data_IF_899291091258
#
_entry.id   IF_899291091258
#
_cell.length_a   1.000
_cell.length_b   1.000
_cell.length_c   1.000
_cell.angle_alpha   90.00
_cell.angle_beta   90.00
_cell.angle_gamma   90.00
#
_symmetry.space_group_name_H-M   'P 1'
#
loop_
_entity.id
_entity.type
_entity.pdbx_description
1 polymer ?
#
# COMPACT_ATOMS: atom_id res chain seq x y z
N UNK A 1 15.58 10.40 -10.09
CA UNK A 1 13.98 9.69 -11.10
C UNK A 1 14.12 8.39 -9.89
N UNK A 2 15.00 7.75 -9.51
CA UNK A 2 14.60 6.28 -8.54
C UNK A 2 14.65 6.42 -7.19
N UNK A 3 14.50 7.70 -6.54
CA UNK A 3 14.14 7.61 -5.35
C UNK A 3 12.97 7.92 -5.31
N UNK A 4 11.98 8.60 -6.26
CA UNK A 4 10.96 8.75 -6.58
C UNK A 4 9.77 7.91 -6.58
N UNK A 5 10.29 6.77 -7.49
CA UNK A 5 10.03 6.00 -7.73
C UNK A 5 9.88 4.61 -6.78
N UNK A 6 10.86 4.53 -6.10
CA UNK A 6 11.14 3.76 -4.62
C UNK A 6 9.96 3.78 -3.51
N UNK A 7 10.33 5.24 -3.34
CA UNK A 7 8.97 6.11 -1.76
C UNK A 7 7.72 5.56 -2.90
N UNK A 8 7.07 5.78 -3.89
CA UNK A 8 5.66 5.53 -4.55
C UNK A 8 5.52 3.83 -4.56
N UNK A 9 6.70 3.04 -5.05
CA UNK A 9 6.67 1.93 -4.33
C UNK A 9 6.17 1.20 -2.86
N UNK A 10 7.14 1.71 -2.03
CA UNK A 10 6.96 1.73 -0.49
C UNK A 10 4.96 2.53 0.02
N UNK A 11 5.04 3.44 -0.36
CA UNK A 11 3.64 3.75 -0.48
C UNK A 11 2.50 2.79 -0.56
N UNK A 12 2.99 1.78 -2.03
CA UNK A 12 1.92 0.61 -2.44
C UNK A 12 1.86 -0.38 -1.19
N UNK A 13 2.75 -0.55 -0.53
CA UNK A 13 3.33 -1.12 0.47
C UNK A 13 2.35 -0.99 1.53
N UNK A 14 2.61 0.47 2.08
CA UNK A 14 2.49 1.25 3.26
C UNK A 14 0.54 0.64 3.37
N UNK A 15 0.36 1.36 2.17
CA UNK A 15 -1.25 1.04 1.83
C UNK A 15 -2.03 -0.02 2.29
N UNK A 16 -1.79 -1.45 2.22
CA UNK A 16 -2.68 -2.71 1.91
C UNK A 16 -1.97 -2.81 3.52
N UNK A 17 -0.82 -2.90 4.01
CA UNK A 17 -0.64 -2.78 5.57
C UNK A 17 -1.28 -1.80 6.35
N UNK A 18 -2.07 -0.80 6.28
CA UNK A 18 -2.66 0.20 6.89
C UNK A 18 -4.11 -0.60 6.85
N UNK A 19 -4.59 -1.27 5.18
CA UNK A 19 -5.56 -1.88 5.48
C UNK A 19 -5.82 -3.25 6.04
N UNK A 20 -4.86 -3.57 6.58
CA UNK A 20 -4.74 -5.11 7.29
C UNK A 20 -4.97 -4.41 8.67
N UNK A 21 -3.88 -3.51 8.99
CA UNK A 21 -4.26 -2.96 10.61
C UNK A 21 -5.49 -2.23 10.88
N UNK A 22 -6.19 -2.03 10.00
CA UNK A 22 -7.82 -1.32 10.46
C UNK A 22 -8.38 -2.43 10.59
N UNK A 23 -8.07 -3.35 9.46
CA UNK A 23 -9.84 -4.06 9.17
C UNK A 23 -9.15 -5.68 8.65
N UNK A 24 -8.50 -6.27 9.61
CA UNK A 24 -7.45 -7.65 9.27
C UNK A 24 -8.29 -8.69 9.08
N UNK A 25 -9.60 -9.16 9.09
CA UNK A 25 -10.13 -9.91 8.55
C UNK A 25 -10.62 -9.73 7.22
N UNK A 26 -11.91 -8.48 7.05
CA UNK A 26 -12.06 -8.21 5.69
C UNK A 26 -11.31 -7.85 4.44
N UNK A 27 -10.06 -7.33 4.37
CA UNK A 27 -9.10 -6.88 4.34
C UNK A 27 -9.14 -8.11 3.68
N UNK A 28 -8.08 -9.71 4.48
CA UNK A 28 -7.69 -10.83 4.62
C UNK A 28 -8.45 -11.29 3.37
N UNK A 29 -10.17 -11.73 4.01
CA UNK A 29 -10.97 -12.07 2.72
C UNK A 29 -10.80 -11.42 1.24
N UNK A 30 -10.63 -9.89 1.29
CA UNK A 30 -10.76 -9.44 0.11
C UNK A 30 -9.08 -10.05 -1.03
N UNK A 31 -8.32 -10.09 -0.10
CA UNK A 31 -7.04 -10.41 -0.69
C UNK A 31 -6.75 -11.45 -1.29
N UNK A 32 -7.41 -12.44 -0.17
CA UNK A 32 -7.39 -13.78 -0.64
C UNK A 32 -8.47 -14.73 -1.63
N UNK A 33 -9.38 -13.34 -1.72
CA UNK A 33 -10.43 -13.90 -2.47
C UNK A 33 -10.45 -14.43 -4.06
N UNK A 34 -9.18 -14.26 -4.62
CA UNK A 34 -8.54 -14.71 -5.55
C UNK A 34 -9.11 -13.98 -6.65
N UNK A 35 -10.11 -13.03 -6.59
CA UNK A 35 -10.50 -12.06 -7.24
C UNK A 35 -9.34 -10.69 -7.30
N UNK A 36 -8.77 -9.57 -8.54
CA UNK A 36 -8.55 -8.57 -8.50
C UNK A 36 -9.74 -7.66 -7.59
N UNK A 37 -8.51 -6.79 -6.63
CA UNK A 37 -9.41 -5.69 -6.09
C UNK A 37 -8.20 -4.36 -5.87
N UNK A 38 -8.95 -3.22 -5.63
CA UNK A 38 -8.92 -1.98 -5.60
C UNK A 38 -8.22 -1.12 -4.32
N UNK A 39 -7.73 -0.69 -4.45
CA UNK A 39 -7.00 0.42 -3.40
C UNK A 39 -7.52 1.55 -3.76
N UNK A 40 -7.91 2.79 -3.41
CA UNK A 40 -8.10 4.34 -3.80
C UNK A 40 -8.13 4.97 -2.90
N UNK A 41 -7.31 6.06 -2.88
CA UNK A 41 -7.25 7.02 -1.84
C UNK A 41 -7.81 8.54 -2.68
N UNK A 42 -8.24 9.18 -2.40
CA UNK A 42 -8.92 10.50 -2.36
C UNK A 42 -8.06 11.64 -1.75
N UNK A 43 -8.36 12.95 -2.21
CA UNK A 43 -7.77 14.10 -1.83
C UNK A 43 -7.70 14.37 -0.18
N UNK A 44 -9.10 13.69 0.61
CA UNK A 44 -8.88 14.02 2.04
C UNK A 44 -7.94 12.88 3.02
N UNK A 45 -7.20 12.06 2.31
CA UNK A 45 -6.51 10.93 2.90
C UNK A 45 -7.56 9.61 2.76
N UNK A 46 -9.21 9.76 2.60
CA UNK A 46 -9.87 8.67 2.71
C UNK A 46 -9.32 7.32 2.03
N UNK A 47 -9.46 6.16 2.38
CA UNK A 47 -8.92 5.26 1.86
C UNK A 47 -9.98 4.04 1.32
N UNK A 48 -10.26 3.50 0.54
CA UNK A 48 -11.26 2.08 0.12
C UNK A 48 -10.58 1.22 -0.49
N UNK A 49 -10.22 -0.23 -0.12
CA UNK A 49 -9.84 -1.31 -0.46
C UNK A 49 -11.37 -1.97 -1.05
N UNK A 50 -11.54 -2.59 -1.99
CA UNK A 50 -12.53 -3.05 -2.61
C UNK A 50 -12.37 -4.37 -3.42
N UNK A 51 -12.87 -5.67 -3.47
CA UNK A 51 -12.84 -6.85 -4.44
C UNK A 51 -13.82 -7.91 -4.19
N UNK A 52 -13.99 -8.90 -4.48
CA UNK A 52 -14.76 -9.69 -4.18
C UNK A 52 -16.25 -9.51 -4.00
N UNK A 53 -16.76 -8.12 -4.22
CA UNK A 53 -18.26 -7.63 -3.65
C UNK A 53 -18.43 -6.87 -2.23
N UNK A 54 -17.11 -7.29 -1.27
CA UNK A 54 -16.67 -6.55 -0.10
C UNK A 54 -16.19 -5.53 -0.63
N UNK A 55 -16.12 -4.25 0.81
CA UNK A 55 -14.95 -3.26 0.71
C UNK A 55 -14.86 -2.91 2.45
N UNK A 56 -13.97 -2.11 1.90
CA UNK A 56 -13.22 -1.52 3.64
C UNK A 56 -12.59 -0.27 3.43
N UNK A 57 -13.18 0.36 4.32
CA UNK A 57 -12.29 2.11 4.07
C UNK A 57 -11.46 1.78 5.64
N UNK A 58 -10.23 2.63 5.18
CA UNK A 58 -9.59 3.04 6.04
C UNK A 58 -8.86 4.68 6.30
N UNK A 59 -7.77 5.26 6.45
CA UNK A 59 -7.42 6.50 6.71
C UNK A 59 -5.84 5.91 5.70
N UNK A 60 -5.80 6.78 4.62
CA UNK A 60 -4.52 6.25 3.94
C UNK A 60 -3.39 7.63 3.71
N UNK A 61 -3.47 8.35 4.73
CA UNK A 61 -3.01 9.72 4.86
C UNK A 61 -1.64 9.79 4.86
N UNK A 62 -1.91 8.45 6.37
CA UNK A 62 0.01 8.23 6.92
C UNK A 62 0.76 7.15 5.99
N UNK A 63 0.33 7.00 4.53
CA UNK A 63 1.16 6.26 3.68
C UNK A 63 1.56 7.63 2.63
N UNK A 64 1.06 7.98 2.47
CA UNK A 64 1.19 9.30 1.39
C UNK A 64 1.87 10.58 2.12
N UNK A 65 1.89 10.56 3.32
CA UNK A 65 3.13 11.66 4.22
C UNK A 65 4.42 11.21 3.96
N UNK A 66 5.14 12.10 3.60
CA UNK A 66 6.48 12.20 3.27
C UNK A 66 6.88 11.95 1.51
N UNK A 67 5.89 11.83 0.41
CA UNK A 67 5.75 12.06 -0.30
C UNK A 67 5.91 13.44 -0.47
N UNK A 68 7.24 13.45 -1.38
CA UNK A 68 7.44 15.69 -1.63
C UNK A 68 6.60 15.79 -2.33
N UNK A 69 5.50 15.44 -2.93
CA UNK A 69 4.26 15.80 -3.81
C UNK A 69 3.03 15.95 -3.67
N UNK A 70 2.46 16.95 -4.01
CA UNK A 70 0.76 16.95 -3.59
C UNK A 70 0.06 15.80 -4.60
N UNK A 71 -0.58 14.94 -4.16
CA UNK A 71 -1.41 14.04 -4.42
C UNK A 71 -2.51 13.93 -4.36
N UNK A 72 -3.47 14.43 -5.19
CA UNK A 72 -4.95 14.53 -5.14
C UNK A 72 -5.83 12.90 -5.30
N UNK A 73 -5.18 11.96 -5.86
CA UNK A 73 -5.91 10.92 -5.91
C UNK A 73 -4.85 9.66 -6.14
N UNK A 74 -5.19 8.74 -5.08
CA UNK A 74 -4.23 7.54 -5.76
C UNK A 74 -5.15 6.27 -6.02
N UNK A 75 -4.82 5.42 -7.28
CA UNK A 75 -5.89 4.24 -7.82
C UNK A 75 -4.61 3.22 -7.64
N UNK A 76 -4.84 1.96 -7.30
CA UNK A 76 -4.13 0.66 -6.97
C UNK A 76 -4.87 -0.24 -7.38
N UNK A 77 -4.56 -1.02 -8.46
CA UNK A 77 -5.15 -2.03 -9.06
C UNK A 77 -4.25 -3.56 -8.44
N UNK A 78 -5.04 -4.43 -7.79
CA UNK A 78 -4.16 -5.51 -7.59
C UNK A 78 -4.32 -6.79 -8.50
N UNK A 79 -3.71 -7.29 -8.70
CA UNK A 79 -4.27 -8.65 -9.62
C UNK A 79 -3.19 -10.47 -8.99
N UNK A 80 -4.13 -11.56 -8.97
CA UNK A 80 -3.27 -12.37 -8.64
C UNK A 80 -2.50 -12.54 -9.19
N UNK A 81 -0.90 -12.90 -9.20
CA UNK A 81 0.06 -13.69 -9.55
C UNK A 81 0.19 -15.37 -9.08
N UNK A 82 1.16 -15.62 -9.51
CA UNK A 82 2.04 -16.74 -9.17
C UNK A 82 1.83 -16.92 -7.74
N UNK A 83 0.61 -17.99 -6.74
CA UNK A 83 0.82 -18.23 -5.67
C UNK A 83 0.88 -17.24 -4.43
N UNK A 84 1.47 -16.56 -3.80
CA UNK A 84 1.40 -15.58 -2.76
C UNK A 84 2.01 -14.28 -3.52
N UNK A 85 2.00 -14.18 -5.05
CA UNK A 85 2.86 -13.09 -5.46
C UNK A 85 1.49 -12.28 -6.00
N UNK A 86 1.19 -10.80 -5.38
CA UNK A 86 0.57 -9.80 -6.28
C UNK A 86 1.40 -9.14 -7.16
N UNK A 87 0.86 -8.99 -8.40
CA UNK A 87 0.83 -7.80 -9.22
C UNK A 87 -0.17 -6.47 -8.85
N UNK A 88 0.71 -5.30 -9.38
CA UNK A 88 -0.34 -4.15 -9.29
C UNK A 88 0.23 -3.04 -10.08
N UNK A 89 -1.12 -2.22 -10.24
CA UNK A 89 -0.89 -1.11 -11.21
C UNK A 89 -1.24 -0.11 -10.46
N UNK A 90 -0.32 0.91 -10.44
CA UNK A 90 -0.59 2.32 -9.08
C UNK A 90 -0.32 3.57 -10.12
N UNK A 91 -1.46 4.31 -9.85
CA UNK A 91 -1.51 5.37 -10.36
C UNK A 91 -1.86 6.52 -9.59
N UNK A 92 -0.84 8.13 -9.68
CA UNK A 92 -0.82 8.68 -8.64
C UNK A 92 -1.27 10.10 -9.51
N UNK A 93 -2.32 10.66 -8.82
CA UNK A 93 -2.84 11.38 -9.58
C UNK A 93 -2.41 13.08 -9.03
N UNK A 94 -1.29 13.77 -9.25
CA UNK A 94 -0.61 14.87 -8.79
C UNK A 94 -2.10 16.09 -8.83
N UNK A 95 -1.81 17.19 -8.23
CA UNK A 95 -2.28 18.52 -7.82
C UNK A 95 -2.17 18.79 -9.50
N UNK A 96 -3.21 19.13 -10.13
CA UNK A 96 -2.88 20.36 -11.20
C UNK A 96 -3.26 19.21 -12.87
N UNK A 97 -3.27 18.22 -12.49
CA UNK A 97 -3.95 16.97 -13.64
C UNK A 97 -2.52 16.34 -14.40
N UNK A 98 -1.63 16.20 -13.33
CA UNK A 98 -0.74 15.41 -14.05
C UNK A 98 -0.27 13.54 -13.31
N UNK A 99 -0.56 12.43 -13.99
CA UNK A 99 -0.32 11.76 -13.13
C UNK A 99 1.18 10.83 -13.39
N UNK A 100 1.33 10.12 -12.33
CA UNK A 100 2.70 8.93 -12.34
C UNK A 100 2.01 7.82 -12.00
N UNK A 101 2.08 7.18 -13.13
CA UNK A 101 1.94 5.33 -13.18
C UNK A 101 2.71 4.69 -12.81
N UNK A 102 3.10 3.55 -12.15
CA UNK A 102 4.05 2.34 -12.02
C UNK A 102 3.33 0.66 -11.75
N UNK A 103 3.99 0.22 -12.37
CA UNK A 103 3.78 -1.36 -12.10
C UNK A 103 4.62 -2.17 -11.60
N UNK A 104 4.22 -2.99 -10.97
CA UNK A 104 5.48 -4.00 -10.27
C UNK A 104 4.23 -5.06 -9.54
N UNK A 105 5.54 -6.37 -8.66
CA UNK A 105 5.04 -7.17 -7.90
C UNK A 105 5.39 -7.62 -6.39
N UNK A 106 5.04 -8.24 -6.01
CA UNK A 106 5.92 -8.40 -4.78
C UNK A 106 4.99 -9.40 -3.82
N UNK A 107 5.64 -10.43 -3.01
CA UNK A 107 4.99 -11.68 -2.32
C UNK A 107 4.24 -10.70 -0.89
N UNK A 108 2.93 -11.40 -0.77
CA UNK A 108 2.26 -10.58 -0.06
C UNK A 108 2.48 -11.44 1.33
N UNK A 109 2.69 -12.44 1.29
CA UNK A 109 2.88 -13.11 2.59
C UNK A 109 4.06 -12.85 3.12
N UNK A 110 5.51 -12.08 2.34
CA UNK A 110 6.64 -11.76 2.62
C UNK A 110 6.56 -10.52 2.98
N UNK A 111 5.43 -9.45 2.56
CA UNK A 111 5.35 -7.97 2.96
C UNK A 111 4.68 -8.30 4.36
N UNK A 112 3.92 -9.06 4.55
CA UNK A 112 3.02 -9.43 5.95
C UNK A 112 3.62 -9.84 7.20
N UNK A 113 4.73 -11.13 6.74
CA UNK A 113 5.70 -11.59 7.34
C UNK A 113 6.76 -10.60 7.90
N UNK A 114 7.30 -9.52 6.64
CA UNK A 114 8.09 -8.74 7.50
C UNK A 114 7.81 -7.50 8.31
N UNK A 115 6.66 -7.31 7.73
CA UNK A 115 5.84 -6.62 8.59
C UNK A 115 4.90 -6.88 10.04
N UNK A 116 5.33 -8.57 10.36
CA UNK A 116 4.49 -9.19 11.12
C UNK A 116 4.17 -9.06 11.99
N UNK A 117 2.85 -8.93 12.74
CA UNK A 117 2.19 -8.60 14.08
C UNK A 117 1.45 -7.07 14.01
N UNK A 118 0.93 -6.72 15.33
CA UNK A 118 0.89 -5.87 16.01
C UNK A 118 2.12 -4.62 15.59
N UNK A 119 2.94 -5.52 15.26
CA UNK A 119 4.64 -4.72 15.54
C UNK A 119 4.80 -3.67 14.99
N UNK A 120 4.25 -3.28 13.54
CA UNK A 120 4.56 -2.00 12.72
C UNK A 120 3.55 -1.13 13.84
N UNK A 121 2.53 -1.39 13.89
CA UNK A 121 1.70 -0.58 15.01
C UNK A 121 2.18 0.04 16.29
N UNK A 122 2.90 -1.29 17.17
CA UNK A 122 3.40 -0.63 18.17
C UNK A 122 4.93 0.06 17.87
N UNK A 123 5.43 -0.22 16.74
CA UNK A 123 6.44 0.82 16.25
C UNK A 123 6.44 2.15 16.27
N UNK A 124 5.14 2.30 15.50
CA UNK A 124 4.39 3.61 15.29
C UNK A 124 3.89 4.48 16.43
N UNK A 125 3.42 3.76 17.91
CA UNK A 125 3.91 4.26 18.74
C UNK A 125 4.34 4.73 19.87
N UNK A 126 5.75 4.39 19.37
CA UNK A 126 6.92 4.43 19.39
C UNK A 126 7.59 5.87 19.03
N UNK A 127 7.39 6.70 19.00
CA UNK A 127 7.97 7.86 18.42
C UNK A 127 8.96 7.83 17.96
N UNK A 128 9.36 7.49 16.43
CA UNK A 128 10.69 7.63 15.79
C UNK A 128 11.26 6.85 14.94
N UNK A 129 11.00 7.27 13.52
CA UNK A 129 11.39 6.76 12.28
C UNK A 129 12.77 5.49 12.44
N UNK A 130 12.14 4.14 12.49
CA UNK A 130 12.47 2.87 12.40
C UNK A 130 12.90 2.86 10.98
N UNK A 131 14.25 3.19 10.65
CA UNK A 131 15.11 2.93 9.25
C UNK A 131 15.18 1.79 8.73
N UNK A 132 15.24 0.91 9.45
CA UNK A 132 15.37 -0.77 9.02
C UNK A 132 14.13 -0.84 8.80
N UNK A 133 12.91 -0.55 9.28
CA UNK A 133 11.51 -1.13 8.72
C UNK A 133 11.76 -0.49 7.02
N UNK A 134 12.04 1.16 6.91
CA UNK A 134 12.07 0.91 5.93
C UNK A 134 12.65 0.71 4.83
N UNK A 135 13.85 0.46 5.12
CA UNK A 135 14.94 -0.76 4.64
C UNK A 135 14.19 -2.14 3.97
N UNK A 136 13.41 -2.67 4.86
CA UNK A 136 13.08 -3.69 5.13
C UNK A 136 11.58 -3.37 3.80
N UNK A 137 10.87 -2.42 3.54
CA UNK A 137 9.93 -2.23 3.05
C UNK A 137 10.30 -2.27 1.13
N UNK A 138 11.86 -1.44 1.35
CA UNK A 138 12.38 -1.08 0.28
C UNK A 138 12.37 -2.47 -0.58
N UNK A 139 12.96 -3.33 0.39
CA UNK A 139 13.78 -4.17 -0.15
C UNK A 139 12.40 -5.17 -0.89
N UNK A 140 11.49 -5.90 -0.16
CA UNK A 140 10.10 -6.00 -1.10
C UNK A 140 9.74 -5.64 -2.23
N UNK A 141 9.35 -4.36 -1.90
CA UNK A 141 8.78 -3.16 -2.74
C UNK A 141 9.80 -2.89 -4.10
N UNK A 142 10.86 -2.46 -4.00
CA UNK A 142 11.49 -2.24 -5.10
C UNK A 142 13.15 -3.62 -5.67
N UNK A 143 12.75 -4.48 -6.20
CA UNK A 143 12.87 -5.15 -7.15
C UNK A 143 12.21 -4.78 -7.88
#
# INVERSE_FOLDING_TARGET
MAATDLQLRVTVGKLIELAYSTNEGPTARIVKSGNNFRISVDHTGKAKLSGGGESVFFYGEPAMSGLGISISRVSILFTNGDGWNLNYSATFTLVGSSSISLMGSFNIEELLLSCSGWLCEAARLLKGRNAKIEQQLQQIMGR
#
